data_IF_471107986339
#
_entry.id   IF_471107986339
#
_cell.length_a   1.000
_cell.length_b   1.000
_cell.length_c   1.000
_cell.angle_alpha   90.00
_cell.angle_beta   90.00
_cell.angle_gamma   90.00
#
_symmetry.space_group_name_H-M   'P 1'
#
loop_
_entity.id
_entity.type
_entity.pdbx_description
1 polymer ?
#
# COMPACT_ATOMS: atom_id res chain seq x y z
N UNK A 1 -23.96 3.02 -11.85
CA UNK A 1 -23.11 2.06 -11.60
C UNK A 1 -22.43 3.48 -10.84
N UNK A 2 -21.85 2.80 -9.43
CA UNK A 2 -21.87 3.54 -8.62
C UNK A 2 -20.63 4.58 -8.44
N UNK A 3 -20.35 5.53 -8.62
CA UNK A 3 -19.52 6.62 -9.20
C UNK A 3 -18.55 6.50 -8.04
N UNK A 4 -18.53 5.82 -6.78
CA UNK A 4 -17.76 6.02 -5.61
C UNK A 4 -16.58 5.35 -5.75
N UNK A 5 -15.37 5.78 -5.35
CA UNK A 5 -14.06 4.92 -5.62
C UNK A 5 -14.08 3.81 -4.13
N UNK A 6 -13.76 3.11 -4.92
CA UNK A 6 -13.40 1.73 -4.17
C UNK A 6 -11.81 1.23 -2.96
N UNK A 7 -11.54 1.87 -3.44
CA UNK A 7 -9.62 1.52 -3.06
C UNK A 7 -9.22 2.84 -3.53
N UNK A 8 -8.82 2.99 -2.84
CA UNK A 8 -7.35 4.22 -2.65
C UNK A 8 -6.26 3.32 -2.52
N UNK A 9 -5.00 3.40 -3.59
CA UNK A 9 -4.01 2.71 -3.14
C UNK A 9 -2.81 4.05 -3.24
N UNK A 10 -1.84 4.20 -1.53
CA UNK A 10 -1.39 4.77 -1.23
C UNK A 10 0.35 4.22 -1.86
N UNK A 11 1.17 5.38 -2.08
CA UNK A 11 2.83 4.62 -3.27
C UNK A 11 2.88 5.89 -2.84
N UNK A 12 4.02 5.68 -1.57
CA UNK A 12 5.63 6.25 -1.36
C UNK A 12 6.37 6.29 -1.95
N UNK A 13 7.40 7.36 -2.40
CA UNK A 13 8.44 6.93 -3.23
C UNK A 13 9.35 8.20 -3.61
N UNK A 14 10.61 7.12 -3.17
CA UNK A 14 11.96 8.33 -3.10
C UNK A 14 13.29 7.81 -3.34
N UNK A 15 13.48 8.31 -4.71
CA UNK A 15 14.59 7.94 -4.98
C UNK A 15 14.88 5.90 -5.72
N UNK A 16 13.12 6.03 -6.42
CA UNK A 16 12.93 4.43 -7.07
C UNK A 16 12.93 4.73 -8.37
N UNK A 17 13.72 5.34 -9.08
CA UNK A 17 13.76 5.37 -10.09
C UNK A 17 14.06 3.95 -11.14
N UNK A 18 14.74 2.67 -10.72
CA UNK A 18 14.79 2.19 -10.84
C UNK A 18 13.40 0.76 -10.88
N UNK A 19 12.95 1.02 -9.98
CA UNK A 19 11.62 0.29 -9.53
C UNK A 19 10.23 0.65 -9.78
N UNK A 20 10.15 2.16 -9.34
CA UNK A 20 8.76 2.93 -9.76
C UNK A 20 7.97 2.33 -10.98
N UNK A 21 9.03 1.95 -12.04
CA UNK A 21 8.18 1.60 -13.08
C UNK A 21 6.93 0.27 -13.18
N UNK A 22 7.83 -0.54 -12.85
CA UNK A 22 6.96 -2.20 -11.95
C UNK A 22 5.78 -1.70 -10.91
N UNK A 23 6.09 -1.08 -10.42
CA UNK A 23 5.32 -0.74 -9.24
C UNK A 23 3.75 -0.41 -9.53
N UNK A 24 4.31 0.44 -10.81
CA UNK A 24 2.97 1.31 -11.33
C UNK A 24 2.36 0.37 -12.53
N UNK A 25 3.36 -0.19 -12.75
CA UNK A 25 2.59 -1.73 -13.68
C UNK A 25 1.66 -2.13 -13.21
N UNK A 26 1.84 -2.62 -11.88
CA UNK A 26 1.33 -3.69 -11.20
C UNK A 26 -0.38 -3.09 -10.62
N UNK A 27 -0.29 -1.90 -10.55
CA UNK A 27 -1.09 -1.09 -10.11
C UNK A 27 -2.02 -0.96 -11.63
N UNK A 28 -1.80 -0.21 -11.88
CA UNK A 28 -2.54 -0.26 -13.58
C UNK A 28 -3.28 -1.87 -14.24
N UNK A 29 -2.61 -2.73 -13.85
CA UNK A 29 -2.93 -4.06 -14.25
C UNK A 29 -3.65 -5.10 -13.60
N UNK A 30 -3.91 -4.05 -12.29
CA UNK A 30 -5.32 -4.77 -12.02
C UNK A 30 -6.87 -4.62 -12.30
N UNK A 31 -7.49 -5.74 -12.40
CA UNK A 31 -8.79 -6.35 -13.29
C UNK A 31 -9.70 -6.21 -11.80
N UNK A 32 -10.47 -5.27 -11.62
CA UNK A 32 -11.45 -4.99 -10.49
C UNK A 32 -12.70 -4.91 -11.15
N UNK A 33 -14.35 -4.82 -10.41
CA UNK A 33 -15.18 -4.79 -10.64
C UNK A 33 -15.60 -3.35 -10.32
N UNK A 34 -14.89 -2.78 -9.78
CA UNK A 34 -14.96 -1.95 -9.32
C UNK A 34 -14.23 -0.32 -9.43
N UNK A 35 -14.32 0.88 -9.21
CA UNK A 35 -13.13 1.84 -9.31
C UNK A 35 -12.23 1.81 -8.60
N UNK A 36 -10.90 2.09 -8.81
CA UNK A 36 -9.78 2.23 -7.67
C UNK A 36 -8.97 3.72 -8.24
N UNK A 37 -8.18 4.40 -7.37
CA UNK A 37 -7.08 5.47 -7.67
C UNK A 37 -6.11 5.15 -7.35
N UNK A 38 -4.92 5.52 -7.29
CA UNK A 38 -3.44 5.24 -7.02
C UNK A 38 -2.89 6.80 -6.80
N UNK A 39 -2.80 6.92 -5.48
CA UNK A 39 -2.52 8.42 -5.00
C UNK A 39 -0.74 8.31 -4.83
N UNK A 40 0.32 7.91 -5.85
CA UNK A 40 1.94 8.21 -5.46
C UNK A 40 2.55 9.75 -4.83
N UNK A 41 3.33 9.52 -3.74
CA UNK A 41 3.79 10.77 -3.51
C UNK A 41 4.97 10.83 -3.76
N UNK A 42 5.96 11.34 -4.44
CA UNK A 42 6.90 11.61 -4.96
C UNK A 42 7.64 12.54 -3.61
N UNK A 43 8.63 11.77 -2.86
CA UNK A 43 8.96 12.78 -1.42
C UNK A 43 10.39 13.53 -1.97
N UNK A 44 10.27 14.40 -3.19
CA UNK A 44 11.13 15.04 -3.50
C UNK A 44 12.50 14.28 -4.33
N UNK A 45 12.02 13.19 -4.87
CA UNK A 45 13.54 12.49 -5.34
C UNK A 45 14.49 13.11 -6.24
N UNK A 46 15.60 13.23 -6.33
CA UNK A 46 17.05 13.75 -6.73
C UNK A 46 16.99 13.11 -8.14
N UNK A 47 16.67 12.02 -8.45
CA UNK A 47 16.33 11.10 -9.48
C UNK A 47 15.24 10.98 -10.49
N UNK A 48 15.00 10.12 -11.58
CA UNK A 48 13.76 9.92 -12.44
C UNK A 48 12.53 9.71 -11.73
N UNK A 49 12.52 9.24 -10.78
CA UNK A 49 11.16 8.87 -10.40
C UNK A 49 10.14 9.84 -10.63
N UNK A 50 10.08 11.03 -10.03
CA UNK A 50 8.76 12.05 -10.66
C UNK A 50 8.80 11.79 -11.72
N UNK A 51 9.79 11.88 -12.78
CA UNK A 51 9.32 11.75 -14.22
C UNK A 51 8.75 10.72 -14.91
N UNK A 52 9.16 9.72 -14.20
CA UNK A 52 8.12 8.07 -14.88
C UNK A 52 6.65 8.46 -13.97
N UNK A 53 6.44 8.93 -13.07
CA UNK A 53 5.27 9.35 -11.92
C UNK A 53 4.21 9.84 -13.15
N UNK A 54 4.63 11.09 -13.52
CA UNK A 54 3.81 12.07 -14.38
C UNK A 54 4.19 11.15 -16.04
N UNK A 55 4.50 10.45 -16.29
CA UNK A 55 4.55 9.82 -17.71
C UNK A 55 3.21 8.56 -17.71
N UNK A 56 3.12 8.22 -15.80
CA UNK A 56 1.86 6.76 -16.08
C UNK A 56 0.74 7.85 -15.21
N UNK A 57 0.72 8.68 -14.97
CA UNK A 57 -0.57 9.99 -14.58
C UNK A 57 -1.13 10.64 -16.18
N UNK A 58 -0.18 10.48 -16.97
CA UNK A 58 -0.66 11.47 -18.13
C UNK A 58 -1.26 10.02 -18.93
N UNK A 59 -0.62 8.74 -18.90
CA UNK A 59 -1.39 8.02 -19.65
C UNK A 59 -2.33 7.22 -18.94
N UNK A 60 -2.29 6.88 -17.58
CA UNK A 60 -3.59 6.81 -17.21
C UNK A 60 -4.43 7.85 -15.85
N UNK A 61 -4.90 9.01 -16.27
CA UNK A 61 -5.31 10.43 -15.56
C UNK A 61 -6.84 9.94 -14.72
N UNK A 62 -7.34 8.95 -15.07
CA UNK A 62 -8.29 8.35 -14.76
C UNK A 62 -7.98 7.33 -13.03
N UNK A 63 -7.03 7.07 -13.06
CA UNK A 63 -6.15 6.21 -12.06
C UNK A 63 -5.25 6.64 -11.20
N UNK A 64 -3.95 7.03 -12.00
CA UNK A 64 -2.99 7.57 -11.19
C UNK A 64 -2.97 9.07 -10.62
N UNK A 65 -2.62 9.47 -9.96
CA UNK A 65 -2.60 10.71 -9.06
C UNK A 65 -1.31 10.82 -8.26
N UNK A 66 -0.38 11.76 -9.36
CA UNK A 66 0.82 12.45 -8.20
C UNK A 66 0.61 13.90 -7.62
N UNK A 67 1.55 13.16 -6.53
CA UNK A 67 1.68 14.41 -5.35
C UNK A 67 2.90 13.95 -5.51
N UNK A 68 3.82 15.87 -5.85
CA UNK A 68 5.07 15.97 -6.02
C UNK A 68 5.39 17.02 -4.96
N UNK A 69 6.37 16.39 -3.80
CA UNK A 69 7.35 17.15 -2.80
C UNK A 69 7.96 18.42 -3.24
N UNK A 70 8.09 19.48 -3.19
CA UNK A 70 9.50 20.17 -3.25
C UNK A 70 10.78 20.46 -2.62
N UNK A 71 10.60 19.52 -1.42
CA UNK A 71 11.47 19.12 -0.15
C UNK A 71 11.44 17.63 0.17
N UNK A 72 11.89 17.21 0.75
CA UNK A 72 11.99 15.74 1.14
C UNK A 72 11.04 15.87 2.51
N UNK A 73 9.95 15.27 2.60
CA UNK A 73 8.96 15.42 3.97
C UNK A 73 9.72 14.02 5.08
N UNK A 74 9.74 12.73 4.80
CA UNK A 74 10.46 12.12 5.50
C UNK A 74 11.63 12.43 6.59
N UNK A 75 12.72 13.06 5.46
CA UNK A 75 13.84 13.93 6.31
C UNK A 75 13.72 14.70 7.52
N UNK A 76 12.17 15.09 7.91
CA UNK A 76 11.51 16.10 8.08
C UNK A 76 10.73 15.47 9.35
N UNK A 77 11.07 14.43 9.88
CA UNK A 77 10.11 13.69 10.72
C UNK A 77 8.32 13.92 10.22
N UNK A 78 8.14 14.43 8.94
CA UNK A 78 6.75 14.29 9.07
C UNK A 78 6.25 13.09 8.22
N UNK A 79 4.90 12.79 8.97
CA UNK A 79 3.85 11.69 9.00
C UNK A 79 4.05 11.84 7.54
N UNK A 80 4.32 10.78 6.79
CA UNK A 80 3.88 11.32 5.06
C UNK A 80 1.82 10.78 4.91
N UNK A 81 1.76 9.40 5.64
CA UNK A 81 0.33 8.67 5.92
C UNK A 81 -0.80 10.23 6.43
N UNK A 82 -0.60 10.49 7.53
CA UNK A 82 -1.14 11.53 8.69
C UNK A 82 -1.07 12.82 7.79
N UNK A 83 -0.14 13.58 6.86
CA UNK A 83 -0.30 14.63 6.32
C UNK A 83 -0.70 14.27 4.90
N UNK A 84 0.04 13.66 3.90
CA UNK A 84 -0.67 13.07 2.46
C UNK A 84 -1.55 12.32 2.58
N UNK A 85 -1.23 11.45 2.99
CA UNK A 85 -2.02 9.83 2.07
C UNK A 85 -3.58 10.34 2.58
N UNK A 86 -3.85 10.54 4.28
CA UNK A 86 -5.21 10.77 4.85
C UNK A 86 -6.04 11.74 4.41
N UNK A 87 -5.18 12.66 3.97
CA UNK A 87 -6.09 13.94 3.39
C UNK A 87 -7.01 13.83 1.84
N UNK A 88 -5.52 12.94 1.15
CA UNK A 88 -6.21 12.31 -0.28
C UNK A 88 -6.74 11.32 -0.69
N UNK A 89 -6.98 10.32 0.46
CA UNK A 89 -7.90 9.01 0.13
C UNK A 89 -9.00 9.17 -0.15
N UNK A 90 -9.96 8.28 -1.25
CA UNK A 90 -11.62 8.76 -1.26
C UNK A 90 -12.01 7.37 -0.86
N UNK A 91 -11.34 6.59 -1.27
CA UNK A 91 -11.86 5.12 -1.23
C UNK A 91 -12.59 4.66 0.08
N UNK A 92 -13.26 3.32 -0.15
CA UNK A 92 -13.33 2.38 0.95
C UNK A 92 -12.68 1.79 1.87
N UNK A 93 -12.11 1.27 0.91
CA UNK A 93 -10.80 0.79 1.14
C UNK A 93 -9.63 1.44 0.96
N UNK A 94 -8.17 1.36 1.62
CA UNK A 94 -6.86 1.79 1.72
C UNK A 94 -5.85 0.37 1.54
N UNK A 95 -5.09 0.38 0.84
CA UNK A 95 -4.00 -0.27 0.04
C UNK A 95 -2.54 0.29 0.15
N UNK A 96 -1.65 -0.16 0.80
CA UNK A 96 -0.46 0.40 0.66
C UNK A 96 0.88 -0.38 0.00
N UNK A 97 1.41 0.42 -0.52
CA UNK A 97 2.94 -0.02 -1.19
C UNK A 97 3.50 1.12 -1.93
N UNK A 98 4.57 0.37 -1.53
CA UNK A 98 6.04 1.40 -1.54
C UNK A 98 6.48 1.26 -3.01
N UNK A 99 7.14 2.60 -3.53
CA UNK A 99 7.58 2.05 -5.10
C UNK A 99 8.06 1.92 -5.36
N UNK A 100 9.03 0.86 -4.47
CA UNK A 100 10.27 -0.46 -5.00
C UNK A 100 9.42 -1.82 -4.36
N UNK A 101 8.47 -1.90 -4.06
CA UNK A 101 7.46 -2.88 -4.24
C UNK A 101 6.84 -2.94 -5.16
N UNK A 102 6.13 -4.60 -5.47
CA UNK A 102 5.30 -4.60 -7.10
C UNK A 102 4.81 -5.56 -7.25
N UNK A 103 3.42 -5.75 -7.72
CA UNK A 103 2.22 -6.18 -7.22
C UNK A 103 2.53 -7.23 -8.41
N UNK A 104 1.90 -8.63 -8.48
CA UNK A 104 2.23 -9.48 -9.55
C UNK A 104 0.70 -10.41 -9.81
N UNK A 105 -0.17 -9.91 -9.08
CA UNK A 105 -1.66 -11.08 -9.42
C UNK A 105 -2.46 -9.59 -9.68
N UNK A 106 -2.94 -9.57 -10.99
CA UNK A 106 -4.12 -8.79 -11.55
C UNK A 106 -5.48 -8.92 -10.78
N UNK A 107 -5.72 -10.08 -10.16
CA UNK A 107 -6.65 -10.27 -9.42
C UNK A 107 -6.72 -9.65 -7.82
N UNK A 108 -5.30 -9.22 -7.07
CA UNK A 108 -5.10 -8.99 -5.82
C UNK A 108 -6.50 -7.82 -5.33
N UNK A 109 -6.37 -6.74 -5.89
CA UNK A 109 -7.73 -5.85 -5.15
C UNK A 109 -8.88 -6.31 -5.07
N UNK A 110 -9.30 -6.99 -6.14
CA UNK A 110 -10.97 -7.68 -6.75
C UNK A 110 -10.85 -8.95 -5.32
N UNK A 111 -10.13 -9.96 -5.18
CA UNK A 111 -9.68 -10.80 -3.84
C UNK A 111 -9.77 -10.47 -2.75
N UNK A 112 -8.91 -9.68 -2.79
CA UNK A 112 -9.22 -8.67 -0.96
C UNK A 112 -10.19 -8.05 -0.57
N UNK A 113 -10.96 -7.24 -1.92
CA UNK A 113 -12.02 -6.63 -1.71
C UNK A 113 -13.44 -7.76 -1.17
N UNK A 114 -13.51 -8.41 -1.92
CA UNK A 114 -14.40 -9.55 -1.65
C UNK A 114 -14.14 -10.30 -0.16
N UNK A 115 -13.12 -10.52 0.04
CA UNK A 115 -13.08 -11.13 1.47
C UNK A 115 -13.30 -10.46 2.36
N UNK A 116 -13.16 -8.69 2.61
CA UNK A 116 -13.62 -7.74 2.97
C UNK A 116 -14.99 -7.38 3.43
N UNK A 117 -15.86 -7.56 2.21
CA UNK A 117 -17.20 -7.48 2.10
C UNK A 117 -17.58 -8.94 2.47
N UNK A 118 -17.12 -10.06 2.29
CA UNK A 118 -17.66 -11.38 3.17
C UNK A 118 -17.44 -10.91 5.21
N UNK A 119 -16.10 -10.17 5.37
CA UNK A 119 -15.72 -10.37 6.64
C UNK A 119 -15.69 -9.19 7.40
N UNK A 120 -16.96 -8.13 7.25
CA UNK A 120 -17.22 -6.64 7.98
C UNK A 120 -16.54 -6.37 8.71
N UNK A 121 -16.26 -7.60 10.33
CA UNK A 121 -15.66 -7.17 11.10
C UNK A 121 -13.78 -7.11 10.81
N UNK A 122 -13.13 -7.24 9.97
CA UNK A 122 -12.16 -7.57 9.79
C UNK A 122 -11.67 -6.32 9.56
N UNK A 123 -10.55 -5.66 10.33
CA UNK A 123 -9.85 -4.49 9.88
C UNK A 123 -9.30 -4.34 8.67
N UNK A 124 -8.25 -5.31 8.57
CA UNK A 124 -7.77 -5.47 7.10
C UNK A 124 -7.23 -6.76 6.28
N UNK A 125 -7.24 -7.01 4.98
CA UNK A 125 -6.06 -8.01 4.79
C UNK A 125 -5.10 -8.39 4.26
N UNK A 126 -4.74 -9.31 4.06
CA UNK A 126 -3.12 -9.34 3.85
C UNK A 126 -2.68 -10.70 2.87
N UNK A 127 -2.15 -10.40 2.30
CA UNK A 127 -1.31 -11.91 1.45
C UNK A 127 0.00 -12.33 2.09
N UNK A 128 0.64 -13.16 0.82
CA UNK A 128 1.88 -13.85 0.97
C UNK A 128 2.60 -12.84 0.12
N UNK A 129 3.62 -12.33 0.74
CA UNK A 129 4.25 -11.65 0.19
C UNK A 129 5.57 -12.91 -0.46
N UNK A 130 6.86 -12.34 -1.44
CA UNK A 130 8.20 -13.45 -1.87
C UNK A 130 9.18 -12.25 -1.86
N UNK A 131 9.83 -12.34 -0.89
CA UNK A 131 11.37 -11.35 -1.22
C UNK A 131 12.03 -11.65 -2.41
N UNK A 132 12.41 -10.25 -3.61
CA UNK A 132 13.25 -11.02 -4.11
C UNK A 132 14.19 -9.92 -4.21
N UNK A 133 15.36 -10.16 -4.95
CA UNK A 133 16.61 -9.54 -5.38
C UNK A 133 16.59 -8.36 -6.07
N UNK A 134 18.01 -7.70 -6.04
CA UNK A 134 17.92 -6.52 -6.55
C UNK A 134 17.70 -6.71 -8.45
N UNK A 135 17.82 -8.35 -8.70
CA UNK A 135 17.97 -8.90 -10.36
C UNK A 135 16.37 -9.81 -10.41
N UNK A 136 15.53 -9.25 -9.43
CA UNK A 136 14.76 -9.67 -9.38
C UNK A 136 13.93 -11.27 -9.30
N UNK A 137 15.02 -12.03 -8.57
CA UNK A 137 15.14 -13.50 -8.50
C UNK A 137 14.51 -13.70 -7.09
N UNK A 138 13.74 -14.60 -6.78
CA UNK A 138 13.14 -15.25 -5.09
C UNK A 138 14.63 -15.27 -4.45
N UNK A 139 14.27 -14.69 -3.37
CA UNK A 139 15.48 -15.41 -2.57
C UNK A 139 15.13 -16.49 -1.64
N UNK A 140 14.47 -16.63 -1.91
CA UNK A 140 13.39 -17.95 -0.81
C UNK A 140 12.88 -17.01 0.43
N UNK A 141 12.99 -16.39 0.78
CA UNK A 141 12.25 -15.51 1.85
C UNK A 141 10.05 -15.14 1.75
N UNK A 142 9.54 -15.28 2.26
CA UNK A 142 8.56 -15.20 2.08
C UNK A 142 7.82 -14.88 3.40
N UNK A 143 6.73 -13.59 3.40
CA UNK A 143 5.94 -13.04 4.48
C UNK A 143 4.57 -13.50 4.49
N UNK A 144 4.01 -14.06 5.09
CA UNK A 144 4.60 -14.33 6.42
C UNK A 144 5.51 -15.71 6.50
N UNK A 145 6.19 -16.29 7.03
CA UNK A 145 7.10 -17.27 6.99
C UNK A 145 5.95 -18.54 7.40
N UNK A 146 4.64 -18.41 7.63
CA UNK A 146 3.65 -19.43 8.47
C UNK A 146 2.88 -19.87 7.17
N UNK A 147 2.59 -21.16 6.50
CA UNK A 147 1.24 -21.40 5.71
C UNK A 147 -0.20 -20.40 6.15
N UNK A 148 -0.47 -19.45 5.16
CA UNK A 148 -1.68 -18.97 5.30
C UNK A 148 -2.82 -19.45 4.45
N UNK A 149 -3.86 -19.83 4.98
CA UNK A 149 -4.68 -20.55 3.93
C UNK A 149 -6.09 -19.58 3.64
N UNK A 150 -5.70 -19.22 2.27
CA UNK A 150 -6.88 -18.02 1.38
C UNK A 150 -8.29 -18.27 2.34
N UNK A 151 -8.60 -17.02 3.06
CA UNK A 151 -10.32 -17.05 3.52
C UNK A 151 -9.97 -17.30 5.43
N UNK A 152 -8.51 -17.32 5.45
CA UNK A 152 -8.59 -17.82 6.82
C UNK A 152 -8.60 -16.20 7.53
N UNK A 153 -9.73 -15.82 9.02
CA UNK A 153 -9.50 -14.95 10.02
C UNK A 153 -8.55 -15.55 10.90
N UNK A 154 -7.57 -14.51 10.80
CA UNK A 154 -6.19 -14.87 11.90
C UNK A 154 -6.84 -14.15 13.50
N UNK A 155 -6.82 -14.82 14.26
CA UNK A 155 -7.22 -13.91 15.92
C UNK A 155 -6.14 -12.85 15.84
N UNK A 156 -6.12 -12.00 16.66
CA UNK A 156 -5.64 -10.48 16.80
C UNK A 156 -4.16 -10.91 17.68
N UNK A 157 -4.37 -11.97 18.45
CA UNK A 157 -3.31 -12.18 19.10
C UNK A 157 -1.65 -12.99 17.42
N UNK A 158 -2.44 -13.32 16.59
CA UNK A 158 -1.19 -13.59 15.52
C UNK A 158 -0.38 -12.11 15.48
N UNK A 159 -1.83 -10.86 15.32
CA UNK A 159 -0.76 -9.48 14.71
C UNK A 159 0.31 -9.41 15.77
N UNK A 160 -0.08 -10.09 17.45
CA UNK A 160 1.15 -9.50 18.73
C UNK A 160 1.94 -10.65 19.00
N UNK A 161 2.04 -11.94 18.05
CA UNK A 161 3.60 -12.82 18.18
C UNK A 161 4.41 -12.15 17.60
N UNK A 162 4.60 -10.84 17.39
CA UNK A 162 5.19 -10.09 16.57
C UNK A 162 6.74 -10.17 16.72
N UNK A 163 7.73 -9.97 16.45
CA UNK A 163 9.31 -9.59 16.59
C UNK A 163 9.97 -9.92 15.04
N UNK A 164 8.84 -10.48 14.15
CA UNK A 164 9.37 -10.27 13.14
C UNK A 164 8.30 -9.63 11.83
N UNK A 165 8.58 -8.80 11.02
CA UNK A 165 6.95 -8.46 10.08
C UNK A 165 6.55 -9.82 9.44
N UNK A 166 5.36 -9.98 10.28
CA UNK A 166 4.46 -11.11 9.21
C UNK A 166 4.03 -11.07 8.06
N UNK A 167 3.87 -9.43 7.86
CA UNK A 167 3.44 -9.48 6.35
C UNK A 167 4.14 -8.09 6.48
N UNK A 168 4.24 -7.82 4.97
CA UNK A 168 4.88 -6.63 4.46
C UNK A 168 3.63 -6.15 3.92
N UNK A 169 4.45 -4.55 4.17
CA UNK A 169 3.33 -3.13 3.85
C UNK A 169 2.44 -3.56 2.67
N UNK A 170 3.27 -4.00 1.43
CA UNK A 170 2.45 -3.86 -0.18
C UNK A 170 1.25 -5.12 0.07
N UNK A 171 1.18 -5.99 1.03
CA UNK A 171 0.19 -6.67 1.09
C UNK A 171 -1.16 -6.19 1.77
N UNK A 172 -0.70 -5.25 2.51
CA UNK A 172 -2.17 -5.21 3.03
C UNK A 172 -3.08 -4.10 2.43
N UNK A 173 -4.54 -4.74 2.87
CA UNK A 173 -5.98 -3.87 2.73
C UNK A 173 -6.54 -3.43 3.46
N UNK A 174 -7.09 -2.32 3.80
CA UNK A 174 -7.10 -1.56 5.63
C UNK A 174 -8.99 -1.15 4.72
N UNK A 175 -9.73 -1.53 5.79
CA UNK A 175 -10.89 -1.37 5.71
C UNK A 175 -10.80 0.34 5.94
N UNK A 176 -11.18 1.10 5.15
CA UNK A 176 -11.29 2.74 5.23
C UNK A 176 -11.41 3.78 6.53
N UNK A 177 -12.43 3.39 6.73
CA UNK A 177 -12.77 4.26 7.80
C UNK A 177 -12.33 4.00 9.36
N UNK A 178 -11.86 2.53 9.63
CA UNK A 178 -11.25 1.80 10.50
C UNK A 178 -9.58 2.91 10.15
N UNK A 179 -9.02 2.30 9.21
CA UNK A 179 -8.01 3.12 8.96
C UNK A 179 -7.77 4.58 9.47
N UNK A 180 -8.97 5.31 8.95
CA UNK A 180 -8.83 6.75 9.24
C UNK A 180 -9.01 7.15 10.46
N UNK A 181 -9.56 6.13 11.22
CA UNK A 181 -10.22 6.69 12.85
C UNK A 181 -8.67 6.12 13.32
N UNK A 182 -7.99 5.05 12.71
CA UNK A 182 -7.26 4.82 13.53
C UNK A 182 -5.52 6.02 13.60
N UNK A 183 -5.26 6.48 12.25
CA UNK A 183 -4.68 7.09 11.90
C UNK A 183 -4.86 8.84 12.60
N UNK A 184 -6.21 8.82 13.42
CA UNK A 184 -6.38 10.56 13.80
C UNK A 184 -6.04 10.02 15.37
N UNK A 185 -6.53 8.47 15.61
CA UNK A 185 -6.55 8.97 16.93
C UNK A 185 -5.54 7.43 16.96
N UNK A 186 -4.52 7.51 16.64
CA UNK A 186 -3.26 6.36 16.98
C UNK A 186 -3.14 5.79 18.19
N UNK A 187 -3.07 4.62 18.68
CA UNK A 187 -3.29 3.76 20.70
C UNK A 187 -1.68 4.41 21.13
N UNK A 188 -1.52 4.88 22.13
CA UNK A 188 -0.33 5.05 23.11
C UNK A 188 1.14 4.23 22.12
N UNK A 189 0.46 3.23 22.30
CA UNK A 189 1.72 2.14 21.65
C UNK A 189 2.82 2.59 20.56
N UNK A 190 1.67 2.91 19.57
CA UNK A 190 2.18 3.74 18.40
C UNK A 190 2.97 4.80 18.40
N UNK A 191 2.74 5.60 19.66
CA UNK A 191 4.01 6.73 19.61
C UNK A 191 4.87 6.41 20.65
N UNK A 192 5.13 5.30 21.17
CA UNK A 192 5.93 4.25 22.20
C UNK A 192 6.79 3.45 21.44
N UNK A 193 6.33 2.62 20.40
CA UNK A 193 7.04 1.42 19.46
C UNK A 193 7.51 2.46 18.24
N UNK A 194 9.42 3.29 18.31
CA UNK A 194 9.81 3.69 17.54
C UNK A 194 9.97 2.04 16.94
N UNK A 195 9.03 0.98 15.99
CA UNK A 195 9.62 0.27 15.03
C UNK A 195 10.66 0.83 14.17
N UNK A 196 11.72 1.32 14.10
CA UNK A 196 12.45 1.78 13.16
C UNK A 196 12.72 0.68 12.11
N UNK A 197 12.60 1.55 10.97
CA UNK A 197 13.01 0.57 9.61
C UNK A 197 14.54 -0.74 9.74
#
# INVERSE_FOLDING_TARGET
MDSQVMVSICCAAYNHEKYIRRTLDGFVSQVTNFKYEVIVNDDASPDKTAEIIREYEKKYPDIIHGIYQTENQYSKNIDITEKIFLPAVTGKYVAICEGDDYWTDPSKLQRQVDALEKNKDCFFCVHKTVEVSEDEQPTGITFPEVECTEGKILPDEFLMMGQNYQFQTSSYLFNGDMWREYEKNPPEFKTVCAVGD
#
